data_IF_478899212972
#
_entry.id   IF_478899212972
#
_cell.length_a   1.000
_cell.length_b   1.000
_cell.length_c   1.000
_cell.angle_alpha   90.00
_cell.angle_beta   90.00
_cell.angle_gamma   90.00
#
_symmetry.space_group_name_H-M   'P 1'
#
loop_
_entity.id
_entity.type
_entity.pdbx_description
1 polymer ?
#
# COMPACT_ATOMS: atom_id res chain seq x y z
N UNK A 1 -12.00 -11.74 10.77
CA UNK A 1 -11.35 -12.83 10.70
C UNK A 1 -9.78 -12.18 10.61
N UNK A 2 -8.34 -12.29 10.93
CA UNK A 2 -7.27 -11.54 10.36
C UNK A 2 -7.43 -11.32 9.15
N UNK A 3 -6.91 -10.18 8.52
CA UNK A 3 -6.62 -9.71 7.16
C UNK A 3 -5.26 -10.49 6.54
N UNK A 4 -4.98 -10.99 5.34
CA UNK A 4 -4.06 -11.22 4.98
C UNK A 4 -2.87 -10.75 5.06
N UNK A 5 -2.85 -9.80 4.46
CA UNK A 5 -1.99 -8.63 4.07
C UNK A 5 -2.81 -7.41 4.59
N UNK A 6 -2.12 -6.18 5.17
CA UNK A 6 -2.33 -4.90 5.27
C UNK A 6 -1.82 -4.07 3.91
N UNK A 7 -2.55 -3.22 3.41
CA UNK A 7 -2.23 -2.39 2.27
C UNK A 7 -1.97 -0.77 3.31
N UNK A 8 -0.94 0.05 3.04
CA UNK A 8 -0.91 1.15 3.53
C UNK A 8 -0.57 2.16 2.65
N UNK A 9 -1.78 3.38 2.30
CA UNK A 9 -1.50 4.57 1.64
C UNK A 9 -1.25 5.59 2.29
N UNK A 10 0.03 6.04 2.27
CA UNK A 10 0.65 7.41 2.79
C UNK A 10 0.55 8.19 1.58
N UNK A 11 -0.09 9.68 2.72
CA UNK A 11 -0.66 10.50 1.95
C UNK A 11 -1.27 10.01 0.16
N UNK A 12 -2.24 9.57 0.20
CA UNK A 12 -2.83 9.17 -1.15
C UNK A 12 -3.27 10.92 -1.76
N UNK A 13 -3.46 10.85 -3.25
CA UNK A 13 -3.44 12.01 -3.97
C UNK A 13 -4.53 11.94 -4.81
N UNK A 14 -4.63 10.61 -5.52
CA UNK A 14 -5.61 10.71 -6.49
C UNK A 14 -6.93 9.31 -5.90
N UNK A 15 -8.17 9.98 -5.79
CA UNK A 15 -9.10 8.59 -5.22
C UNK A 15 -9.24 7.45 -6.15
N UNK A 16 -8.86 7.58 -7.27
CA UNK A 16 -9.18 6.38 -8.23
C UNK A 16 -7.96 5.56 -7.67
N UNK A 17 -6.71 5.49 -7.51
CA UNK A 17 -6.00 4.52 -7.22
C UNK A 17 -6.12 4.32 -5.85
N UNK A 18 -6.67 4.54 -4.68
CA UNK A 18 -7.38 4.32 -3.53
C UNK A 18 -8.24 3.68 -3.48
N UNK A 19 -9.27 4.04 -4.21
CA UNK A 19 -10.30 2.96 -4.79
C UNK A 19 -9.91 1.29 -5.60
N UNK A 20 -8.94 1.68 -6.78
CA UNK A 20 -8.67 0.61 -7.17
C UNK A 20 -7.83 -0.64 -6.19
N UNK A 21 -7.64 0.26 -4.62
CA UNK A 21 -6.14 -0.56 -3.89
C UNK A 21 -7.21 -0.71 -2.73
N UNK A 22 -8.56 -0.50 -2.78
CA UNK A 22 -9.77 -1.12 -2.47
C UNK A 22 -10.54 -2.76 -2.59
N UNK A 23 -10.53 -2.17 -4.55
CA UNK A 23 -10.82 -3.53 -5.39
C UNK A 23 -9.91 -4.77 -4.93
N UNK A 24 -8.47 -4.49 -5.05
CA UNK A 24 -7.86 -5.62 -4.86
C UNK A 24 -7.67 -5.93 -2.72
N UNK A 25 -7.93 -4.81 -2.05
CA UNK A 25 -8.11 -5.60 -0.66
C UNK A 25 -9.45 -6.73 -0.13
N UNK A 26 -10.45 -6.22 -0.96
CA UNK A 26 -11.29 -7.23 -1.01
C UNK A 26 -10.88 -8.78 -1.78
N UNK A 27 -10.74 -8.27 -2.62
CA UNK A 27 -9.68 -9.51 -3.78
C UNK A 27 -9.09 -10.38 -3.20
N UNK A 28 -8.44 -10.17 -2.10
CA UNK A 28 -7.41 -10.96 -1.66
C UNK A 28 -7.47 -10.79 0.08
N UNK A 29 -8.49 -10.49 0.71
CA UNK A 29 -9.06 -10.65 2.07
C UNK A 29 -8.07 -9.74 3.01
N UNK A 30 -7.52 -8.92 2.22
CA UNK A 30 -6.67 -7.58 2.96
C UNK A 30 -7.52 -6.12 3.54
N UNK A 31 -6.67 -5.94 4.15
CA UNK A 31 -7.07 -4.64 5.05
C UNK A 31 -6.40 -3.32 4.53
N UNK A 32 -7.31 -2.04 3.84
CA UNK A 32 -6.51 -1.21 3.38
C UNK A 32 -6.81 0.42 4.55
N UNK A 33 -5.50 0.94 5.04
CA UNK A 33 -5.09 2.13 5.87
C UNK A 33 -4.49 2.66 4.90
N UNK A 34 -5.05 4.58 5.30
CA UNK A 34 -5.23 5.11 4.31
C UNK A 34 -4.44 6.36 5.65
N UNK A 35 -3.45 7.00 5.31
CA UNK A 35 -2.71 7.70 6.02
C UNK A 35 -2.94 9.07 5.55
N UNK A 36 -3.57 10.24 7.20
CA UNK A 36 -3.80 11.77 6.07
C UNK A 36 -2.52 12.17 6.65
N UNK A 37 -2.66 13.64 5.69
CA UNK A 37 -3.52 14.34 4.68
C UNK A 37 -3.77 13.51 3.35
N UNK A 38 -5.04 12.87 3.04
CA UNK A 38 -5.63 12.68 2.20
C UNK A 38 -5.70 13.92 0.73
N UNK A 39 -5.63 13.52 -0.60
CA UNK A 39 -5.40 14.48 -1.54
C UNK A 39 -6.95 14.60 -2.04
N UNK A 40 -8.21 14.25 -1.41
CA UNK A 40 -9.22 13.87 -1.66
C UNK A 40 -10.11 13.47 -0.33
N UNK A 41 -11.26 13.74 -0.92
CA UNK A 41 -12.73 13.22 0.20
C UNK A 41 -13.10 11.95 -0.14
N UNK A 42 -12.93 11.15 1.02
CA UNK A 42 -13.69 9.93 1.43
C UNK A 42 -15.32 9.70 1.62
N UNK A 43 -16.31 10.73 0.82
CA UNK A 43 -17.19 11.27 1.05
C UNK A 43 -17.90 10.07 -0.22
N UNK A 44 -18.29 8.74 -0.03
CA UNK A 44 -19.11 7.74 -0.36
C UNK A 44 -19.92 8.32 -2.12
N UNK A 45 -20.11 9.35 -2.22
CA UNK A 45 -21.11 10.39 -3.47
C UNK A 45 -19.50 10.60 -4.39
N UNK A 46 -17.89 11.07 -3.81
CA UNK A 46 -17.09 11.38 -4.66
C UNK A 46 -16.49 9.74 -4.73
N UNK A 47 -16.39 8.62 -4.03
CA UNK A 47 -15.37 7.40 -4.33
C UNK A 47 -16.53 6.97 -5.31
N UNK A 48 -18.10 7.21 -5.18
CA UNK A 48 -19.05 6.95 -6.04
C UNK A 48 -18.37 6.71 -7.87
N UNK A 49 -17.91 8.09 -7.82
CA UNK A 49 -18.11 8.82 -9.13
C UNK A 49 -17.27 8.36 -10.18
N UNK A 50 -16.24 7.03 -9.23
CA UNK A 50 -14.87 6.17 -9.77
C UNK A 50 -15.49 4.90 -10.07
N UNK A 51 -17.09 4.44 -10.19
CA UNK A 51 -17.52 3.69 -10.28
C UNK A 51 -17.30 2.44 -9.34
N UNK A 52 -17.27 2.51 -8.11
CA UNK A 52 -16.92 1.67 -7.20
C UNK A 52 -17.77 1.09 -6.23
N UNK A 53 -18.85 0.48 -7.06
CA UNK A 53 -20.14 0.04 -6.21
C UNK A 53 -19.62 -1.30 -4.73
N UNK A 54 -18.72 -1.40 -4.81
CA UNK A 54 -17.92 -2.29 -3.95
C UNK A 54 -17.20 -1.66 -2.64
N UNK A 55 -16.82 -0.37 -2.58
CA UNK A 55 -16.26 0.62 -1.55
C UNK A 55 -17.02 0.43 -0.51
N UNK A 56 -17.95 0.12 0.71
CA UNK A 56 -18.98 0.15 1.34
C UNK A 56 -18.01 -1.42 1.86
N UNK A 57 -17.95 -2.51 1.59
CA UNK A 57 -17.22 -3.51 1.89
C UNK A 57 -16.22 -3.79 1.77
N UNK A 58 -15.00 -2.58 1.98
CA UNK A 58 -13.54 -2.38 1.99
C UNK A 58 -13.54 -2.31 3.42
N UNK A 59 -12.53 -3.14 3.90
CA UNK A 59 -12.11 -3.28 5.14
C UNK A 59 -11.18 -1.97 5.21
N UNK A 60 -11.74 -0.94 5.64
CA UNK A 60 -10.97 0.24 5.53
C UNK A 60 -10.79 1.15 7.74
N UNK A 61 -9.39 1.09 7.02
CA UNK A 61 -8.98 2.21 8.29
C UNK A 61 -8.27 3.14 8.14
N UNK A 62 -8.52 4.25 8.88
CA UNK A 62 -7.82 5.74 8.38
C UNK A 62 -6.99 6.09 9.56
N UNK A 63 -5.85 6.32 9.25
CA UNK A 63 -5.48 7.25 10.33
C UNK A 63 -4.82 8.57 10.13
N UNK A 64 -4.36 9.77 11.14
CA UNK A 64 -4.10 11.13 10.59
C UNK A 64 -3.00 10.84 10.99
N UNK A 65 -1.50 9.60 11.22
CA UNK A 65 0.20 9.92 10.93
C UNK A 65 0.24 8.15 10.95
N UNK A 66 1.10 7.62 10.52
CA UNK A 66 1.59 5.93 10.38
C UNK A 66 2.24 6.09 11.69
N UNK A 67 2.53 6.88 12.57
CA UNK A 67 2.79 6.73 13.67
C UNK A 67 1.77 5.69 14.95
N UNK A 68 0.46 6.66 14.67
CA UNK A 68 -0.78 5.95 15.45
C UNK A 68 -1.25 4.81 14.54
N UNK A 69 -0.99 4.41 13.80
CA UNK A 69 -1.28 3.07 13.10
C UNK A 69 -0.36 1.91 13.59
N UNK A 70 1.45 1.85 13.59
CA UNK A 70 2.19 1.25 14.13
C UNK A 70 1.57 1.18 15.40
N UNK A 71 1.82 2.38 16.20
CA UNK A 71 1.14 1.85 17.88
C UNK A 71 -0.13 1.08 17.80
N UNK A 72 -0.77 1.14 17.12
CA UNK A 72 -2.49 0.21 17.41
C UNK A 72 -1.80 -1.47 16.50
N UNK A 73 -0.43 -1.17 16.23
CA UNK A 73 -0.61 -2.81 15.48
C UNK A 73 0.01 -3.15 16.34
N UNK A 74 -0.46 -4.93 15.71
CA UNK A 74 0.29 -5.62 16.94
C UNK A 74 2.30 -5.77 16.92
N UNK A 75 2.74 -5.69 18.10
CA UNK A 75 3.71 -5.24 18.48
C UNK A 75 5.15 -6.11 17.62
N UNK A 76 4.64 -7.47 17.05
CA UNK A 76 5.51 -8.35 15.57
C UNK A 76 5.16 -8.03 14.60
N UNK A 77 4.55 -7.03 14.03
CA UNK A 77 3.78 -6.27 12.90
C UNK A 77 5.13 -6.12 12.31
N UNK A 78 4.94 -6.27 10.92
CA UNK A 78 6.39 -6.27 9.77
C UNK A 78 5.56 -4.95 8.71
N UNK A 79 6.68 -4.14 8.81
CA UNK A 79 6.55 -3.43 7.78
C UNK A 79 7.55 -3.25 6.42
N UNK A 80 7.40 -3.06 5.29
CA UNK A 80 7.82 -3.13 4.10
C UNK A 80 7.62 -1.81 3.44
N UNK A 81 8.09 -0.74 3.03
CA UNK A 81 8.30 0.59 2.60
C UNK A 81 8.90 0.31 0.91
N UNK A 82 7.76 0.21 -0.01
CA UNK A 82 8.06 0.56 -1.64
C UNK A 82 8.65 1.89 -2.22
N UNK A 83 9.57 1.68 -2.51
CA UNK A 83 9.96 2.95 -3.15
C UNK A 83 10.88 3.04 -4.97
N UNK A 84 10.81 3.61 -5.45
CA UNK A 84 11.74 3.48 -6.47
C UNK A 84 12.83 3.89 -6.10
N UNK A 85 12.92 4.14 -5.14
CA UNK A 85 14.72 4.74 -5.03
C UNK A 85 15.41 3.59 -3.91
N UNK A 86 14.72 2.35 -3.62
CA UNK A 86 15.20 1.56 -2.80
C UNK A 86 16.02 0.86 -3.60
N UNK A 87 16.84 -0.21 -3.58
CA UNK A 87 17.47 -1.00 -4.18
C UNK A 87 17.22 -2.37 -4.43
N UNK A 88 16.76 -2.88 -2.73
CA UNK A 88 16.58 -4.14 -3.00
C UNK A 88 14.88 -4.33 -3.65
N UNK A 89 14.64 -5.63 -4.53
CA UNK A 89 13.89 -6.13 -5.20
C UNK A 89 12.83 -6.53 -4.09
N UNK A 90 11.48 -6.14 -4.52
CA UNK A 90 10.25 -6.66 -3.55
C UNK A 90 10.31 -8.23 -3.93
N UNK A 91 10.89 -8.92 -4.80
CA UNK A 91 11.24 -10.20 -5.05
C UNK A 91 11.79 -10.78 -3.87
N UNK A 92 12.78 -10.68 -3.42
CA UNK A 92 13.78 -10.82 -1.80
C UNK A 92 13.65 -10.71 -0.86
N UNK A 93 12.09 -10.00 -0.98
CA UNK A 93 11.43 -9.70 0.43
C UNK A 93 10.86 -11.44 1.00
N UNK A 94 10.79 -11.57 2.08
CA UNK A 94 10.61 -12.63 2.90
C UNK A 94 8.97 -12.56 3.07
N UNK A 95 7.77 -12.04 2.43
CA UNK A 95 6.51 -12.04 3.01
C UNK A 95 5.60 -12.86 3.65
N UNK A 96 5.34 -12.15 4.30
CA UNK A 96 4.60 -13.17 5.63
C UNK A 96 2.81 -12.83 5.99
N UNK A 97 2.06 -13.63 6.37
CA UNK A 97 0.77 -13.10 6.49
C UNK A 97 0.92 -12.20 7.54
N UNK A 98 -0.60 -10.84 7.36
CA UNK A 98 -0.41 -9.84 7.91
C UNK A 98 0.65 -8.49 7.92
N UNK A 99 1.76 -9.09 7.28
CA UNK A 99 2.59 -8.17 6.61
C UNK A 99 2.20 -6.56 6.39
N UNK A 100 2.78 -5.41 6.55
CA UNK A 100 2.28 -4.20 6.39
C UNK A 100 3.11 -4.04 5.08
N UNK A 101 2.26 -3.56 4.18
CA UNK A 101 3.21 -3.11 2.46
C UNK A 101 2.55 -1.66 2.66
N UNK A 102 3.98 -0.92 2.80
CA UNK A 102 3.86 0.87 2.66
C UNK A 102 4.27 1.35 2.05
N UNK A 103 2.35 2.08 1.05
CA UNK A 103 3.06 3.38 -0.89
C UNK A 103 3.08 4.37 0.05
N UNK A 104 3.76 4.67 -1.20
CA UNK A 104 3.68 6.36 -0.83
C UNK A 104 2.83 7.70 -1.95
N UNK A 105 3.02 8.48 -1.72
CA UNK A 105 1.86 9.11 -3.16
C UNK A 105 2.66 9.19 -4.09
N UNK A 106 1.48 9.50 -4.92
CA UNK A 106 2.02 9.49 -6.37
C UNK A 106 2.40 10.53 -7.31
N UNK A 107 2.53 11.49 -6.46
CA UNK A 107 3.65 12.64 -7.30
C UNK A 107 4.95 12.40 -6.67
N UNK A 108 5.70 12.07 -5.55
CA UNK A 108 6.52 12.32 -4.84
C UNK A 108 7.11 11.08 -3.96
N UNK A 109 6.26 9.67 -4.03
CA UNK A 109 6.66 8.78 -3.11
C UNK A 109 6.88 9.04 -1.69
N UNK A 110 7.63 8.03 -0.94
CA UNK A 110 7.84 8.03 0.58
C UNK A 110 8.72 8.65 0.80
N UNK A 111 9.03 9.80 1.87
CA UNK A 111 9.89 10.45 2.56
C UNK A 111 11.21 10.04 2.40
N UNK A 112 12.19 10.35 1.97
CA UNK A 112 13.67 10.03 2.23
C UNK A 112 14.11 9.45 3.25
N UNK A 113 13.63 10.60 4.54
CA UNK A 113 13.87 10.21 6.45
C UNK A 113 13.26 9.05 6.41
N UNK A 114 12.29 8.20 5.63
CA UNK A 114 10.97 7.28 6.45
C UNK A 114 12.23 6.23 5.33
N UNK A 115 12.65 6.45 4.42
CA UNK A 115 13.21 5.32 3.71
C UNK A 115 14.98 4.85 4.36
N UNK A 116 15.50 6.42 4.61
CA UNK A 116 16.80 5.93 5.54
C UNK A 116 16.67 5.24 6.82
N UNK A 117 15.65 5.33 7.66
CA UNK A 117 14.92 4.66 8.84
C UNK A 117 15.03 3.67 8.54
N UNK A 118 14.48 3.06 7.68
CA UNK A 118 13.87 1.62 7.38
C UNK A 118 14.57 0.72 5.98
N UNK A 119 15.95 1.52 5.97
CA UNK A 119 16.51 0.72 4.79
C UNK A 119 16.98 -0.62 4.22
N UNK A 120 16.45 -1.33 5.66
CA UNK A 120 16.42 -2.96 5.54
C UNK A 120 15.13 -3.75 5.04
N UNK A 121 14.27 -2.28 5.29
CA UNK A 121 12.83 -2.91 4.56
C UNK A 121 12.61 -2.45 3.57
N UNK A 122 12.76 -1.75 2.66
CA UNK A 122 12.77 -1.04 1.51
C UNK A 122 13.17 -1.61 0.68
N UNK A 123 11.73 -1.83 -0.32
CA UNK A 123 12.08 -2.50 -1.54
C UNK A 123 11.16 -1.59 -2.83
N UNK A 124 12.06 -2.24 -3.90
CA UNK A 124 11.67 -1.47 -4.89
C UNK A 124 10.84 -2.68 -6.05
N UNK A 125 10.35 -2.33 -6.90
CA UNK A 125 9.55 -2.99 -8.13
C UNK A 125 10.65 -2.77 -9.53
N UNK A 126 11.19 -4.17 -9.78
CA UNK A 126 12.09 -4.39 -10.84
C UNK A 126 11.93 -3.19 -12.02
N UNK A 127 12.54 -2.71 -12.62
CA UNK A 127 11.94 -1.65 -14.05
C UNK A 127 12.95 -1.73 -15.04
N UNK A 128 13.31 -2.53 -15.74
CA UNK A 128 14.42 -2.46 -16.96
C UNK A 128 14.52 -2.10 -17.84
N UNK A 129 13.32 -1.18 -17.84
CA UNK A 129 12.63 -1.11 -19.32
C UNK A 129 13.39 1.02 -19.01
N UNK A 130 13.52 1.46 -20.01
CA UNK A 130 14.15 2.77 -20.11
C UNK A 130 12.98 4.13 -20.29
N UNK A 131 11.56 3.71 -20.41
CA UNK A 131 10.72 4.19 -20.62
C UNK A 131 9.98 4.87 -19.57
N UNK A 132 10.02 4.40 -18.47
CA UNK A 132 9.49 5.05 -17.04
C UNK A 132 10.59 4.86 -15.41
N UNK A 133 10.09 5.96 -15.04
CA UNK A 133 10.51 5.52 -13.47
C UNK A 133 9.76 5.57 -12.54
N UNK A 134 8.22 5.03 -12.59
CA UNK A 134 7.75 4.45 -12.04
C UNK A 134 6.27 4.25 -12.36
N UNK A 135 5.65 3.29 -11.73
CA UNK A 135 4.21 2.65 -12.02
C UNK A 135 2.99 3.31 -11.51
N UNK A 136 1.97 3.44 -11.83
CA UNK A 136 1.23 3.68 -11.24
C UNK A 136 1.20 3.46 -9.80
N UNK A 137 0.06 3.66 -8.88
CA UNK A 137 -0.09 3.42 -7.46
C UNK A 137 -0.27 2.13 -7.46
N UNK A 138 -1.70 1.68 -7.93
CA UNK A 138 -2.18 0.58 -8.00
C UNK A 138 -2.10 -0.27 -8.44
N UNK A 139 -1.32 0.14 -9.91
CA UNK A 139 -0.24 -0.97 -10.27
C UNK A 139 0.79 -1.32 -9.75
N UNK A 140 0.98 -0.66 -8.56
CA UNK A 140 2.46 -1.48 -7.71
C UNK A 140 1.94 -1.77 -6.61
N UNK A 141 0.73 -1.03 -5.99
CA UNK A 141 0.10 -2.16 -5.10
C UNK A 141 -0.13 -3.74 -5.23
N UNK A 142 -1.14 -3.98 -6.89
CA UNK A 142 -1.11 -4.80 -7.28
C UNK A 142 0.46 -6.04 -7.42
N UNK A 143 0.78 -5.64 -7.91
CA UNK A 143 2.08 -6.16 -7.83
C UNK A 143 2.95 -6.64 -6.62
N UNK A 144 2.94 -5.56 -6.04
CA UNK A 144 3.80 -6.31 -4.67
C UNK A 144 2.48 -7.47 -3.57
N UNK A 145 1.59 -6.69 -4.02
CA UNK A 145 0.36 -7.78 -2.77
C UNK A 145 0.45 -8.93 -3.61
N UNK A 146 0.43 -9.32 -4.78
CA UNK A 146 0.26 -10.86 -5.66
C UNK A 146 1.33 -11.31 -5.20
N UNK A 147 3.05 -10.74 -5.52
CA UNK A 147 4.05 -11.73 -5.31
C UNK A 147 3.48 -12.05 -3.31
N UNK A 148 3.58 -11.21 -2.63
CA UNK A 148 3.17 -11.45 -0.87
C UNK A 148 2.16 -12.82 -1.36
N UNK A 149 0.95 -12.83 -1.82
CA UNK A 149 0.21 -14.05 -2.19
C UNK A 149 0.69 -15.35 -3.03
N UNK A 150 1.50 -15.29 -3.65
CA UNK A 150 2.71 -16.05 -4.15
C UNK A 150 3.33 -16.98 -3.21
N UNK A 151 4.22 -16.20 -2.60
CA UNK A 151 5.06 -16.99 -1.22
C UNK A 151 4.49 -17.45 -0.45
N UNK A 152 3.08 -17.22 -0.05
CA UNK A 152 2.39 -17.73 0.74
C UNK A 152 1.65 -18.56 0.45
N UNK A 153 1.89 -19.44 -0.85
CA UNK A 153 1.35 -20.66 -1.48
C UNK A 153 -0.22 -20.65 -2.02
N UNK A 154 -0.54 -19.29 -2.43
CA UNK A 154 -2.21 -19.32 -2.84
C UNK A 154 -2.13 -19.32 -4.19
#
# INVERSE_FOLDING_TARGET
MQPRFHIVMFHPEIPHNTGAAGRLALATGSRLHLIRPLGFSLDEKHVRRTGLDYWAKVDLHVWDSLEELKQAADPSARFWYLSTKARRSHWEADFRERDYLVFGPESRGLPESMLKEHAGTALTIPMPGEGSRSLNLSTAVAIVLYEGLRQLGI
#
